data_IF_950500838085
#
_entry.id   IF_950500838085
#
_cell.length_a   1.000
_cell.length_b   1.000
_cell.length_c   1.000
_cell.angle_alpha   90.00
_cell.angle_beta   90.00
_cell.angle_gamma   90.00
#
_symmetry.space_group_name_H-M   'P 1'
#
loop_
_entity.id
_entity.type
_entity.pdbx_description
1 polymer ?
#
# COMPACT_ATOMS: atom_id res chain seq x y z
N UNK A 1 -11.43 16.03 15.55
CA UNK A 1 -9.80 15.47 15.52
C UNK A 1 -9.24 15.38 14.02
N UNK A 2 -8.12 15.42 13.63
CA UNK A 2 -8.26 15.43 12.39
C UNK A 2 -8.11 13.80 11.99
N UNK A 3 -8.87 13.15 10.97
CA UNK A 3 -8.76 11.98 10.75
C UNK A 3 -6.94 11.24 10.10
N UNK A 4 -6.59 11.23 11.01
CA UNK A 4 -5.32 10.04 10.51
C UNK A 4 -5.41 8.92 9.60
N UNK A 5 -5.27 8.92 8.18
CA UNK A 5 -5.32 8.43 7.30
C UNK A 5 -4.45 6.66 7.80
N UNK A 6 -5.47 5.88 8.15
CA UNK A 6 -4.88 4.76 8.03
C UNK A 6 -5.97 3.53 8.20
N UNK A 7 -5.82 3.00 6.94
CA UNK A 7 -6.96 2.28 6.74
C UNK A 7 -6.87 0.82 7.61
N UNK A 8 -7.62 0.52 8.36
CA UNK A 8 -7.77 -0.26 9.41
C UNK A 8 -6.86 -1.86 9.07
N UNK A 9 -6.48 -2.81 9.88
CA UNK A 9 -5.68 -3.99 10.28
C UNK A 9 -6.99 -4.36 9.13
N UNK A 10 -6.77 -4.91 8.05
CA UNK A 10 -7.57 -6.29 7.60
C UNK A 10 -6.97 -7.53 7.58
N UNK A 11 -7.87 -8.93 6.90
CA UNK A 11 -7.22 -9.79 6.98
C UNK A 11 -7.84 -10.01 5.71
N UNK A 12 -6.97 -10.46 4.65
CA UNK A 12 -7.51 -11.35 3.43
C UNK A 12 -6.38 -12.56 3.09
N UNK A 13 -7.20 -13.83 2.01
CA UNK A 13 -6.76 -14.89 1.88
C UNK A 13 -5.78 -14.81 0.40
N UNK A 14 -5.29 -14.97 -0.21
CA UNK A 14 -4.81 -14.87 -1.50
C UNK A 14 -4.12 -16.18 -2.00
N UNK A 15 -4.56 -16.46 -2.98
CA UNK A 15 -4.07 -18.04 -3.83
C UNK A 15 -2.52 -17.77 -3.60
N UNK A 16 -2.48 -18.84 -3.99
CA UNK A 16 -0.40 -19.41 -3.69
C UNK A 16 0.11 -18.79 -4.92
N UNK A 17 -0.38 -19.02 -5.94
CA UNK A 17 -0.28 -18.74 -7.42
C UNK A 17 -0.31 -16.80 -7.75
N UNK A 18 -1.28 -16.23 -6.91
CA UNK A 18 -1.04 -15.33 -7.37
C UNK A 18 0.10 -14.32 -7.41
N UNK A 19 0.56 -13.46 -7.98
CA UNK A 19 1.67 -12.73 -7.93
C UNK A 19 1.93 -11.55 -6.79
N UNK A 20 2.76 -11.04 -6.89
CA UNK A 20 3.19 -9.79 -5.93
C UNK A 20 2.95 -8.61 -6.06
N UNK A 21 2.66 -8.53 -7.59
CA UNK A 21 1.79 -7.33 -8.56
C UNK A 21 0.32 -7.34 -7.83
N UNK A 22 -0.51 -8.39 -8.18
CA UNK A 22 -1.56 -8.64 -7.83
C UNK A 22 -1.85 -8.13 -6.37
N UNK A 23 -1.37 -8.53 -5.44
CA UNK A 23 -1.03 -7.65 -4.07
C UNK A 23 -0.99 -6.48 -4.25
N UNK A 24 0.02 -5.90 -4.78
CA UNK A 24 -0.06 -4.46 -5.15
C UNK A 24 -1.10 -3.37 -5.60
N UNK A 25 -1.77 -4.18 -7.02
CA UNK A 25 -2.99 -3.81 -7.06
C UNK A 25 -3.78 -3.99 -5.89
N UNK A 26 -4.54 -5.30 -5.67
CA UNK A 26 -5.37 -5.42 -4.13
C UNK A 26 -5.46 -3.70 -3.72
N UNK A 27 -4.16 -3.43 -3.06
CA UNK A 27 -3.78 -2.51 -1.76
C UNK A 27 -4.28 -1.21 -2.82
N UNK A 28 -3.71 -1.02 -3.93
CA UNK A 28 -4.25 0.53 -4.55
C UNK A 28 -5.75 0.97 -4.67
N UNK A 29 -6.59 -0.61 -5.30
CA UNK A 29 -7.84 -0.65 -5.31
C UNK A 29 -8.79 -0.79 -4.36
N UNK A 30 -7.71 -1.07 -2.94
CA UNK A 30 -8.78 -1.16 -2.15
C UNK A 30 -10.02 -0.45 -1.03
N UNK A 31 -9.71 0.99 -1.48
CA UNK A 31 -11.47 1.79 -1.25
C UNK A 31 -11.82 1.42 -2.10
N UNK A 32 -11.89 1.10 -3.25
CA UNK A 32 -12.84 1.35 -4.48
C UNK A 32 -13.86 0.03 -4.01
N UNK A 33 -12.66 -1.09 -3.47
CA UNK A 33 -13.49 -3.00 -3.46
C UNK A 33 -14.25 -2.61 -2.31
N UNK A 34 -14.14 -1.69 -1.08
CA UNK A 34 -14.49 -1.60 0.02
C UNK A 34 -15.91 -1.09 0.00
N UNK A 35 -15.77 -0.06 -0.87
CA UNK A 35 -17.02 0.76 -1.47
C UNK A 35 -18.32 -0.07 -2.30
N UNK A 36 -17.51 -0.73 -2.52
CA UNK A 36 -18.22 -2.20 -3.93
C UNK A 36 -19.04 -3.31 -2.77
N UNK A 37 -18.36 -3.69 -1.49
CA UNK A 37 -18.69 -4.80 -1.27
C UNK A 37 -20.30 -4.29 -0.25
N UNK A 38 -21.40 -5.55 -0.25
CA UNK A 38 -22.31 -5.20 0.71
C UNK A 38 -21.77 -5.12 1.60
N UNK A 39 -22.76 -4.76 2.77
CA UNK A 39 -21.70 -5.23 4.48
C UNK A 39 -22.65 -6.12 4.89
N UNK A 40 -21.59 -6.90 4.29
CA UNK A 40 -22.19 -8.23 4.83
C UNK A 40 -20.49 -9.05 5.36
N UNK A 41 -20.27 -9.59 6.31
CA UNK A 41 -19.53 -10.49 6.68
C UNK A 41 -19.35 -11.54 5.87
N UNK A 42 -18.69 -12.34 5.32
CA UNK A 42 -18.39 -13.60 3.96
C UNK A 42 -18.87 -13.41 2.76
N UNK A 43 -18.26 -11.64 2.51
CA UNK A 43 -18.03 -11.15 1.17
C UNK A 43 -16.81 -12.52 0.49
N UNK A 44 -16.86 -13.82 -0.09
CA UNK A 44 -16.06 -14.01 -1.22
C UNK A 44 -16.51 -13.42 -2.41
N UNK A 45 -15.18 -12.33 -2.62
CA UNK A 45 -15.00 -11.53 -3.85
C UNK A 45 -15.45 -12.50 -5.14
N UNK A 46 -16.56 -12.56 -5.47
CA UNK A 46 -16.99 -13.22 -6.67
C UNK A 46 -16.02 -12.40 -7.42
N UNK A 47 -15.05 -13.23 -8.51
CA UNK A 47 -14.56 -13.09 -9.35
C UNK A 47 -15.51 -12.41 -10.71
N UNK A 48 -16.07 -11.41 -10.51
CA UNK A 48 -17.15 -10.52 -10.87
C UNK A 48 -16.87 -9.64 -11.84
N UNK A 49 -17.00 -10.72 -13.54
CA UNK A 49 -16.48 -10.34 -14.48
C UNK A 49 -15.36 -9.90 -15.14
N UNK A 50 -14.64 -10.72 -15.47
CA UNK A 50 -13.04 -10.68 -15.95
C UNK A 50 -13.85 -9.70 -17.47
N UNK A 51 -14.51 -8.55 -17.43
CA UNK A 51 -15.18 -7.68 -18.32
C UNK A 51 -13.54 -7.37 -18.91
N UNK A 52 -13.24 -7.59 -20.92
CA UNK A 52 -12.17 -8.11 -21.46
C UNK A 52 -11.63 -6.19 -21.07
N UNK A 53 -10.99 -6.22 -20.22
CA UNK A 53 -10.20 -4.94 -20.05
C UNK A 53 -8.24 -5.18 -19.84
N UNK A 54 -8.01 -5.46 -21.39
CA UNK A 54 -6.64 -5.59 -21.47
C UNK A 54 -5.85 -4.49 -21.07
N UNK A 55 -4.73 -4.37 -20.62
CA UNK A 55 -3.55 -3.43 -20.03
C UNK A 55 -3.28 -2.64 -21.37
N UNK A 56 -3.17 -1.12 -21.40
CA UNK A 56 -2.87 -0.76 -22.14
C UNK A 56 -1.29 -0.73 -22.96
N UNK A 57 -0.86 -1.16 -24.26
CA UNK A 57 0.31 -0.90 -24.86
C UNK A 57 2.10 -0.20 -24.24
N UNK A 58 2.33 -1.07 -23.21
CA UNK A 58 3.59 -0.32 -22.82
C UNK A 58 3.06 0.77 -21.27
N UNK A 59 1.93 0.18 -21.18
CA UNK A 59 1.68 0.83 -19.53
C UNK A 59 2.49 0.26 -18.27
N UNK A 60 3.06 1.03 -17.69
CA UNK A 60 4.19 0.16 -16.37
C UNK A 60 3.54 0.95 -15.47
N UNK A 61 2.76 0.32 -14.29
CA UNK A 61 2.17 1.50 -13.11
C UNK A 61 3.04 1.39 -12.12
N UNK A 62 3.03 3.02 -11.34
CA UNK A 62 4.56 3.05 -10.56
C UNK A 62 3.30 2.94 -9.29
N UNK A 63 3.57 2.49 -8.36
CA UNK A 63 2.76 2.04 -7.03
C UNK A 63 3.27 3.11 -6.37
N UNK A 64 2.85 4.42 -5.30
CA UNK A 64 3.48 5.39 -4.68
C UNK A 64 3.21 4.70 -2.67
N UNK A 65 3.25 3.38 -2.68
CA UNK A 65 3.33 2.72 -1.30
C UNK A 65 4.39 1.38 -1.61
N UNK A 66 5.02 1.73 -0.33
CA UNK A 66 5.15 -0.32 -0.01
C UNK A 66 4.77 -0.99 0.87
N UNK A 67 4.91 -2.65 0.13
CA UNK A 67 4.74 -3.74 1.07
C UNK A 67 5.91 -4.08 1.57
N UNK A 68 5.72 -4.10 3.17
CA UNK A 68 7.08 -4.81 4.08
C UNK A 68 6.56 -6.05 5.30
N UNK A 69 6.97 -6.71 5.47
CA UNK A 69 6.88 -7.80 6.83
C UNK A 69 7.72 -6.86 7.82
N UNK A 70 7.36 -7.06 8.61
CA UNK A 70 7.73 -6.45 10.14
C UNK A 70 9.33 -7.19 11.13
N UNK A 71 9.23 -8.87 11.01
CA UNK A 71 10.35 -9.33 11.49
C UNK A 71 10.74 -10.96 10.47
N UNK A 72 12.11 -11.11 10.03
CA UNK A 72 12.79 -9.58 9.57
C UNK A 72 12.07 -9.36 8.78
N UNK A 73 12.25 -7.48 9.18
CA UNK A 73 12.12 -6.56 7.98
C UNK A 73 12.43 -7.15 6.77
N UNK A 74 11.40 -6.77 5.84
CA UNK A 74 11.96 -7.20 4.30
C UNK A 74 10.94 -6.48 3.61
N UNK A 75 11.20 -5.71 2.39
CA UNK A 75 10.50 -5.20 1.66
C UNK A 75 10.02 -6.05 0.01
N UNK A 76 8.70 -6.44 -0.21
CA UNK A 76 8.59 -6.76 -1.06
C UNK A 76 7.62 -5.98 -2.69
N UNK A 77 9.08 -6.02 -3.38
CA UNK A 77 8.78 -4.90 -4.62
C UNK A 77 7.85 -5.77 -5.56
N UNK A 78 6.84 -4.81 -5.89
CA UNK A 78 6.01 -5.31 -7.12
C UNK A 78 6.52 -6.07 -8.38
N UNK A 79 6.07 -7.74 -8.36
CA UNK A 79 6.52 -8.04 -8.94
C UNK A 79 5.40 -9.30 -10.14
N UNK A 80 5.45 -9.16 -11.25
CA UNK A 80 4.22 -10.15 -11.95
C UNK A 80 5.04 -11.33 -11.96
N UNK A 81 5.83 -11.69 -12.06
CA UNK A 81 6.83 -13.19 -11.81
C UNK A 81 6.44 -13.65 -11.00
N UNK A 82 6.85 -13.09 -9.45
CA UNK A 82 7.07 -14.23 -8.26
C UNK A 82 5.52 -13.99 -7.41
N UNK A 83 5.36 -15.65 -7.12
CA UNK A 83 4.25 -15.56 -6.52
C UNK A 83 4.27 -15.53 -5.12
N UNK A 84 3.11 -15.33 -4.28
CA UNK A 84 3.01 -14.73 -3.05
C UNK A 84 3.32 -16.11 -1.87
N UNK A 85 3.28 -17.32 -2.74
CA UNK A 85 2.83 -18.61 -2.08
C UNK A 85 4.82 -18.86 -1.92
N UNK A 86 5.79 -18.29 -3.03
CA UNK A 86 7.05 -18.20 -3.01
C UNK A 86 7.57 -17.06 -1.96
N UNK A 87 7.06 -15.76 -1.99
CA UNK A 87 8.10 -14.49 -1.39
C UNK A 87 7.73 -14.83 0.10
N UNK A 88 6.05 -14.67 0.39
CA UNK A 88 5.53 -14.65 1.47
C UNK A 88 5.15 -16.22 2.36
N UNK A 89 5.15 -17.01 1.67
CA UNK A 89 4.61 -18.24 1.99
C UNK A 89 2.85 -18.59 2.20
N UNK A 90 2.91 -19.31 3.84
CA UNK A 90 1.40 -19.70 3.50
C UNK A 90 0.71 -18.41 4.58
N UNK A 91 1.47 -17.51 5.23
CA UNK A 91 0.46 -16.44 5.19
C UNK A 91 1.41 -15.50 6.70
N UNK A 92 1.60 -14.14 6.11
CA UNK A 92 2.35 -13.10 6.57
C UNK A 92 1.87 -12.02 7.37
N UNK A 93 2.19 -11.27 8.31
CA UNK A 93 1.92 -9.93 8.47
C UNK A 93 2.79 -8.67 7.52
N UNK A 94 1.83 -7.96 6.96
CA UNK A 94 2.29 -7.21 5.82
C UNK A 94 1.90 -5.86 6.16
N UNK A 95 3.14 -4.76 6.45
CA UNK A 95 2.66 -2.92 6.57
C UNK A 95 2.78 -2.29 5.18
N UNK A 96 2.04 -1.69 4.70
CA UNK A 96 1.57 -0.57 3.54
C UNK A 96 2.20 0.51 4.24
N UNK A 97 3.24 0.95 4.00
CA UNK A 97 3.96 2.28 4.08
C UNK A 97 3.64 3.00 2.57
N UNK A 98 3.40 3.91 3.21
CA UNK A 98 3.37 5.76 1.89
C UNK A 98 4.12 6.12 1.34
N UNK A 99 4.46 6.27 0.29
CA UNK A 99 5.92 6.72 -0.05
C UNK A 99 6.23 8.54 -0.32
N UNK A 100 4.85 9.13 -0.40
CA UNK A 100 4.22 10.41 -0.59
C UNK A 100 5.15 11.50 0.59
N UNK A 101 5.55 10.99 1.75
CA UNK A 101 5.80 11.32 3.02
C UNK A 101 7.53 12.06 3.08
N UNK A 102 8.03 11.51 2.12
CA UNK A 102 9.50 11.05 2.60
C UNK A 102 10.05 13.06 1.44
N UNK A 103 9.19 13.69 1.24
CA UNK A 103 9.69 14.41 0.31
C UNK A 103 9.30 16.15 0.96
N UNK A 104 9.07 16.68 2.20
CA UNK A 104 8.42 17.47 2.70
C UNK A 104 9.17 17.38 4.54
N UNK A 105 10.62 17.43 4.75
CA UNK A 105 11.27 17.52 5.82
C UNK A 105 12.50 18.30 5.53
N UNK A 106 12.89 19.61 4.99
CA UNK A 106 13.66 19.68 4.87
C UNK A 106 13.47 21.23 4.87
N UNK A 107 13.72 22.47 5.82
CA UNK A 107 13.92 23.49 5.94
C UNK A 107 12.91 24.37 6.91
N UNK A 108 12.84 24.08 8.69
CA UNK A 108 12.77 25.22 9.18
C UNK A 108 14.30 25.46 10.03
N UNK A 109 15.09 26.43 9.27
CA UNK A 109 16.45 26.63 10.22
C UNK A 109 15.85 28.25 11.27
N UNK A 110 15.75 27.97 12.28
CA UNK A 110 16.05 28.98 13.51
C UNK A 110 16.39 29.86 13.30
N UNK A 111 15.38 31.13 13.37
CA UNK A 111 15.25 32.53 13.71
C UNK A 111 15.62 32.64 15.00
N UNK A 112 16.66 32.65 15.09
CA UNK A 112 17.47 33.36 17.15
C UNK A 112 17.12 34.94 16.49
N UNK A 113 16.32 35.41 17.14
CA UNK A 113 16.08 36.88 17.18
C UNK A 113 17.20 37.81 18.06
N UNK A 114 18.29 38.01 17.11
CA UNK A 114 19.13 38.76 18.09
C UNK A 114 18.19 40.03 18.57
N UNK A 115 17.98 40.37 19.37
CA UNK A 115 17.97 41.91 19.75
C UNK A 115 19.15 42.22 20.83
N UNK A 116 20.40 42.87 21.14
CA UNK A 116 20.72 43.88 20.72
C UNK A 116 20.59 45.28 22.00
N UNK A 117 21.68 45.53 22.05
CA UNK A 117 22.31 46.11 23.12
C UNK A 117 21.98 47.71 23.62
N UNK A 118 22.16 48.10 24.76
CA UNK A 118 22.84 49.37 25.23
C UNK A 118 21.42 50.63 25.33
N UNK A 119 21.10 50.98 26.14
CA UNK A 119 22.33 52.24 27.14
C UNK A 119 21.25 52.68 28.40
#
# INVERSE_FOLDING_TARGET
MPEASGAGRIVRRFRADSTVEELYAFVECFDLLQSRQPRGEDGEAEDGDDDDYEKPEDYEHEYRFRVASLMPRVVYEPDAAATLGERIGRSGNLIVEDLRDDEDDEDEEDEEDGGGGGE
#
